data_IF_233080094800
#
_entry.id   IF_233080094800
#
_cell.length_a   1.000
_cell.length_b   1.000
_cell.length_c   1.000
_cell.angle_alpha   90.00
_cell.angle_beta   90.00
_cell.angle_gamma   90.00
#
_symmetry.space_group_name_H-M   'P 1'
#
loop_
_entity.id
_entity.type
_entity.pdbx_description
1 polymer ?
#
# COMPACT_ATOMS: atom_id res chain seq x y z
N UNK A 1 4.07 -0.01 -21.72
CA UNK A 1 5.14 -0.72 -21.41
C UNK A 1 5.89 -0.32 -20.22
N UNK A 2 6.46 -0.41 -19.44
CA UNK A 2 6.96 -0.07 -18.26
C UNK A 2 8.55 -0.59 -18.80
N UNK A 3 9.60 0.57 -19.05
CA UNK A 3 10.68 -0.37 -19.21
C UNK A 3 11.98 -0.42 -18.32
N UNK A 4 12.45 -1.20 -18.17
CA UNK A 4 13.34 -1.75 -16.93
C UNK A 4 14.56 -0.80 -16.49
N UNK A 5 14.13 0.67 -16.78
CA UNK A 5 14.94 1.69 -16.90
C UNK A 5 14.89 2.57 -15.37
N UNK A 6 13.51 2.00 -15.36
CA UNK A 6 12.38 2.61 -13.85
C UNK A 6 12.47 2.18 -13.14
N UNK A 7 13.15 0.73 -13.24
CA UNK A 7 13.41 -0.11 -11.73
C UNK A 7 14.48 0.06 -11.06
N UNK A 8 16.04 0.90 -11.28
CA UNK A 8 16.94 1.08 -10.87
C UNK A 8 16.75 1.91 -9.87
N UNK A 9 15.82 2.65 -10.21
CA UNK A 9 15.98 4.15 -8.75
C UNK A 9 15.46 3.74 -7.59
N UNK A 10 14.50 2.20 -7.26
CA UNK A 10 13.98 2.07 -6.48
C UNK A 10 15.09 1.55 -4.98
N UNK A 11 16.33 1.45 -5.22
CA UNK A 11 17.20 0.81 -4.66
C UNK A 11 17.59 2.03 -3.36
N UNK A 12 17.11 2.57 -2.42
CA UNK A 12 17.82 3.68 -1.22
C UNK A 12 16.83 3.54 -0.43
N UNK A 13 17.47 2.46 0.06
CA UNK A 13 17.94 1.71 1.61
C UNK A 13 17.21 2.96 2.64
N UNK A 14 16.92 4.27 2.12
CA UNK A 14 17.14 5.63 3.14
C UNK A 14 15.29 5.88 3.56
N UNK A 15 14.47 5.08 2.70
CA UNK A 15 13.08 5.78 2.55
C UNK A 15 12.46 5.00 4.12
N UNK A 16 12.06 5.95 5.27
CA UNK A 16 11.84 4.84 5.72
C UNK A 16 10.09 4.56 5.41
N UNK A 17 9.80 4.64 4.88
CA UNK A 17 8.33 4.03 3.90
C UNK A 17 8.41 2.77 3.11
N UNK A 18 7.85 2.01 3.44
CA UNK A 18 8.13 0.49 3.16
C UNK A 18 7.90 0.62 1.47
N UNK A 19 6.59 1.14 0.95
CA UNK A 19 7.11 1.14 -0.75
C UNK A 19 6.19 3.35 -0.82
N UNK A 20 6.82 3.09 -1.85
CA UNK A 20 6.96 4.33 -2.63
C UNK A 20 5.16 4.77 -3.19
N UNK A 21 4.83 3.63 -3.87
CA UNK A 21 3.53 3.82 -4.49
C UNK A 21 2.76 2.26 -4.30
N UNK A 22 1.71 2.58 -4.70
CA UNK A 22 0.99 0.74 -4.93
C UNK A 22 1.64 0.54 -6.33
N UNK A 23 1.87 0.68 -7.45
CA UNK A 23 3.06 0.26 -8.24
C UNK A 23 4.22 -0.96 -7.95
N UNK A 24 5.00 0.16 -6.80
CA UNK A 24 6.31 -0.83 -6.20
C UNK A 24 6.00 -2.04 -5.29
N UNK A 25 4.80 -1.84 -4.82
CA UNK A 25 4.18 -3.29 -3.73
C UNK A 25 3.72 -3.90 -5.13
N UNK A 26 2.97 -3.59 -6.24
CA UNK A 26 2.33 -4.76 -6.64
C UNK A 26 3.51 -5.62 -7.64
N UNK A 27 5.06 -4.68 -7.58
CA UNK A 27 5.73 -5.35 -8.37
C UNK A 27 6.43 -6.01 -7.29
N UNK A 28 6.30 -6.07 -6.43
CA UNK A 28 7.04 -6.56 -5.28
C UNK A 28 6.04 -8.06 -5.02
N UNK A 29 4.70 -8.01 -5.13
CA UNK A 29 3.88 -9.10 -5.07
C UNK A 29 4.20 -10.19 -6.24
N UNK A 30 4.09 -9.24 -7.16
CA UNK A 30 4.31 -10.16 -9.04
C UNK A 30 5.80 -11.10 -8.44
N UNK A 31 6.58 -10.39 -8.21
CA UNK A 31 8.26 -10.80 -7.95
C UNK A 31 8.25 -11.70 -6.64
N UNK A 32 7.59 -12.31 -6.12
CA UNK A 32 7.32 -13.14 -4.67
C UNK A 32 6.10 -13.69 -5.37
N UNK A 33 5.94 -14.21 -6.49
CA UNK A 33 4.46 -14.93 -6.94
C UNK A 33 3.57 -15.24 -6.17
N UNK A 34 3.26 -13.61 -5.30
CA UNK A 34 1.72 -13.51 -4.80
C UNK A 34 1.22 -12.72 -5.70
N UNK A 35 1.09 -12.64 -6.57
CA UNK A 35 0.08 -11.51 -7.47
C UNK A 35 -0.10 -12.34 -8.99
N UNK A 36 -1.61 -12.73 -9.32
CA UNK A 36 -2.01 -13.59 -10.32
C UNK A 36 -2.87 -12.21 -11.22
N UNK A 37 -2.42 -12.54 -12.53
CA UNK A 37 -3.16 -10.99 -13.13
C UNK A 37 -4.06 -12.03 -14.14
N UNK A 38 -5.32 -11.73 -14.69
CA UNK A 38 -6.11 -12.14 -15.60
C UNK A 38 -6.74 -11.21 -16.05
N UNK A 39 -6.51 -11.40 -17.58
CA UNK A 39 -6.73 -10.91 -18.83
C UNK A 39 -7.72 -10.87 -19.37
N UNK A 40 -8.58 -11.74 -19.17
CA UNK A 40 -9.83 -11.95 -19.70
C UNK A 40 -10.90 -10.68 -18.61
N UNK A 41 -11.53 -10.56 -19.60
CA UNK A 41 -12.73 -9.96 -19.08
C UNK A 41 -13.68 -10.30 -18.34
N UNK A 42 -13.90 -9.49 -17.09
CA UNK A 42 -14.58 -9.83 -15.46
C UNK A 42 -15.56 -8.64 -15.16
N UNK A 43 -16.77 -9.34 -14.64
CA UNK A 43 -17.45 -8.11 -14.57
C UNK A 43 -17.52 -7.65 -13.22
N UNK A 44 -17.36 -6.96 -12.86
CA UNK A 44 -17.13 -5.77 -11.58
C UNK A 44 -18.48 -6.39 -10.83
N UNK A 45 -19.86 -6.44 -11.11
CA UNK A 45 -20.56 -6.06 -10.11
C UNK A 45 -20.91 -7.23 -9.36
N UNK A 46 -20.51 -8.57 -9.78
CA UNK A 46 -20.34 -9.72 -8.70
C UNK A 46 -19.31 -10.61 -8.78
N UNK A 47 -19.05 -10.83 -10.11
CA UNK A 47 -17.98 -11.75 -10.29
C UNK A 47 -16.37 -11.70 -9.79
N UNK A 48 -16.14 -10.34 -10.26
CA UNK A 48 -14.72 -9.52 -9.60
C UNK A 48 -14.59 -10.05 -8.02
N UNK A 49 -15.78 -9.86 -7.11
CA UNK A 49 -16.09 -9.84 -5.93
C UNK A 49 -16.10 -11.02 -5.42
N UNK A 50 -16.55 -12.11 -6.10
CA UNK A 50 -16.69 -13.38 -5.70
C UNK A 50 -15.39 -14.63 -6.12
N UNK A 51 -14.71 -14.08 -6.94
CA UNK A 51 -13.18 -14.07 -7.40
C UNK A 51 -12.29 -13.82 -6.18
N UNK A 52 -12.61 -12.69 -5.51
CA UNK A 52 -11.88 -11.92 -4.41
C UNK A 52 -11.89 -12.61 -3.34
N UNK A 53 -13.22 -12.96 -2.63
CA UNK A 53 -14.09 -13.56 -1.64
C UNK A 53 -13.02 -15.33 -1.50
N UNK A 54 -13.27 -15.74 -2.56
CA UNK A 54 -12.67 -17.38 -2.34
C UNK A 54 -11.44 -17.30 -2.47
N UNK A 55 -10.88 -16.32 -3.01
CA UNK A 55 -9.20 -16.22 -3.16
C UNK A 55 -8.63 -15.97 -1.41
N UNK A 56 -9.84 -14.84 -0.92
CA UNK A 56 -9.18 -14.39 0.63
C UNK A 56 -9.36 -15.38 1.88
N UNK A 57 -10.67 -16.40 1.18
CA UNK A 57 -10.79 -17.67 2.13
C UNK A 57 -9.54 -18.15 2.20
N UNK A 58 -9.17 -18.94 1.01
CA UNK A 58 -8.41 -19.64 0.98
C UNK A 58 -6.62 -19.31 1.04
N UNK A 59 -6.76 -18.17 1.70
CA UNK A 59 -5.21 -17.45 1.50
C UNK A 59 -4.61 -17.00 0.43
N UNK A 60 -5.62 -17.42 -0.91
CA UNK A 60 -4.77 -16.61 -2.51
C UNK A 60 -4.14 -15.50 -2.40
N UNK A 61 -3.64 -15.93 -3.78
CA UNK A 61 -2.47 -14.52 -3.82
C UNK A 61 -3.55 -13.21 -4.28
N UNK A 62 -2.99 -12.18 -4.03
CA UNK A 62 -3.53 -10.70 -4.64
C UNK A 62 -3.96 -11.02 -6.49
N UNK A 63 -4.86 -9.98 -6.82
CA UNK A 63 -5.06 -10.67 -8.01
C UNK A 63 -5.21 -9.01 -9.17
N UNK A 64 -4.98 -8.94 -9.87
CA UNK A 64 -5.58 -7.88 -11.14
C UNK A 64 -6.45 -8.87 -11.76
N UNK A 65 -7.17 -7.95 -12.52
CA UNK A 65 -8.41 -7.69 -13.85
C UNK A 65 -7.93 -6.59 -14.45
N UNK A 66 -7.26 -7.20 -15.78
CA UNK A 66 -6.90 -6.44 -16.46
C UNK A 66 -7.82 -5.40 -17.26
N UNK A 67 -9.12 -6.50 -17.76
CA UNK A 67 -10.32 -5.59 -18.43
C UNK A 67 -11.65 -6.08 -17.39
N UNK A 68 -12.01 -5.06 -16.53
CA UNK A 68 -12.74 -5.04 -15.85
C UNK A 68 -14.03 -4.70 -16.11
N UNK A 69 -15.35 -5.26 -16.48
CA UNK A 69 -16.47 -4.72 -17.55
C UNK A 69 -17.47 -4.24 -16.01
N UNK A 70 -17.90 -3.13 -16.68
CA UNK A 70 -18.33 -1.88 -15.56
C UNK A 70 -20.36 -2.36 -16.30
N UNK A 71 -20.86 -1.57 -14.94
CA UNK A 71 -22.60 -1.94 -15.54
C UNK A 71 -23.20 -1.72 -16.24
N UNK A 72 -21.89 -0.86 -17.65
CA UNK A 72 -22.78 -0.10 -18.75
C UNK A 72 -22.02 -1.31 -19.57
N UNK A 73 -21.60 -2.26 -19.15
CA UNK A 73 -20.96 -3.60 -20.02
C UNK A 73 -19.64 -3.00 -21.19
N UNK A 74 -19.44 -1.69 -20.74
CA UNK A 74 -18.03 -1.19 -21.24
C UNK A 74 -16.76 -1.94 -20.57
N UNK A 75 -15.52 -2.19 -20.78
CA UNK A 75 -14.50 -1.91 -20.51
C UNK A 75 -13.99 -1.11 -19.37
N UNK A 76 -13.44 -1.27 -18.25
CA UNK A 76 -12.75 -0.19 -17.61
C UNK A 76 -11.54 0.33 -17.91
N UNK A 77 -11.02 1.31 -18.52
CA UNK A 77 -9.82 1.97 -18.69
C UNK A 77 -8.89 2.30 -17.41
N UNK A 78 -9.15 1.34 -16.36
CA UNK A 78 -8.44 0.97 -15.35
C UNK A 78 -8.36 -0.41 -15.09
N UNK A 79 -7.41 -1.24 -14.75
CA UNK A 79 -6.99 -2.53 -14.18
C UNK A 79 -7.81 -2.58 -12.88
N UNK A 80 -8.44 -3.69 -12.00
CA UNK A 80 -9.15 -4.03 -10.92
C UNK A 80 -8.20 -4.88 -10.26
N UNK A 81 -7.69 -3.85 -8.94
CA UNK A 81 -6.62 -4.72 -7.86
C UNK A 81 -7.55 -5.40 -6.80
N UNK A 82 -7.46 -6.28 -6.55
CA UNK A 82 -8.65 -6.87 -4.99
C UNK A 82 -6.91 -8.08 -4.38
N UNK A 83 -7.97 -8.31 -3.33
CA UNK A 83 -6.73 -8.83 -2.01
C UNK A 83 -5.70 -8.59 -1.61
N UNK A 84 -4.88 -7.58 -2.07
CA UNK A 84 -3.92 -7.41 -2.30
C UNK A 84 -3.37 -7.22 -0.24
N UNK A 85 -4.15 -6.91 0.65
CA UNK A 85 -3.86 -7.36 1.73
C UNK A 85 -4.77 -8.48 2.71
N UNK A 86 -5.23 -9.45 1.75
CA UNK A 86 -5.95 -10.48 2.35
C UNK A 86 -5.18 -11.47 3.14
N UNK A 87 -4.07 -11.81 3.11
CA UNK A 87 -2.97 -12.24 4.41
C UNK A 87 -2.55 -11.34 5.32
N UNK A 88 -2.17 -11.82 6.45
CA UNK A 88 -1.13 -11.32 7.48
C UNK A 88 -0.36 -11.27 6.90
N UNK A 89 0.35 -11.65 6.06
CA UNK A 89 2.34 -11.88 5.94
C UNK A 89 1.68 -10.82 4.75
N UNK A 90 1.20 -10.37 3.86
CA UNK A 90 0.96 -9.16 2.82
C UNK A 90 0.73 -7.81 3.70
N UNK A 91 -0.21 -8.00 4.62
CA UNK A 91 -0.60 -7.07 4.99
C UNK A 91 0.46 -6.31 6.23
N UNK A 92 1.79 -7.32 6.40
CA UNK A 92 2.59 -6.70 7.59
C UNK A 92 3.98 -6.45 6.29
N UNK A 93 4.10 -7.23 5.18
CA UNK A 93 4.77 -6.61 4.02
C UNK A 93 4.45 -5.08 3.76
N UNK A 94 2.97 -5.02 3.26
CA UNK A 94 2.53 -3.39 3.14
C UNK A 94 2.72 -2.60 4.43
N UNK A 95 2.88 -2.67 5.28
CA UNK A 95 3.23 -2.01 6.13
C UNK A 95 5.09 -1.83 6.72
N UNK A 96 5.85 -2.66 6.34
CA UNK A 96 6.89 -2.47 6.42
C UNK A 96 7.56 -3.84 7.78
N UNK A 97 6.72 -3.65 8.61
CA UNK A 97 6.90 -4.46 9.74
C UNK A 97 6.52 -6.01 9.73
N UNK A 98 7.51 -6.44 10.30
CA UNK A 98 6.97 -7.96 10.97
C UNK A 98 6.11 -8.44 11.45
N UNK A 99 5.44 -7.78 12.76
CA UNK A 99 4.54 -7.96 13.32
C UNK A 99 3.81 -6.39 13.67
N UNK A 100 2.55 -6.40 13.37
CA UNK A 100 1.55 -5.17 13.28
C UNK A 100 1.56 -4.54 14.90
N UNK A 101 2.10 -4.97 15.94
CA UNK A 101 2.13 -4.88 17.35
C UNK A 101 3.45 -3.84 17.25
N UNK A 102 4.49 -4.01 16.58
CA UNK A 102 5.79 -2.91 16.14
C UNK A 102 5.16 -1.65 16.12
N UNK A 103 4.16 -0.92 15.45
CA UNK A 103 3.40 0.02 14.98
C UNK A 103 2.85 0.50 16.40
N UNK A 104 2.02 -0.69 17.04
CA UNK A 104 1.37 -0.05 18.27
C UNK A 104 2.26 0.57 19.34
N UNK A 105 3.42 -0.26 19.42
CA UNK A 105 4.23 -0.23 20.82
C UNK A 105 5.17 1.50 20.35
N UNK A 106 5.47 1.38 19.31
CA UNK A 106 5.79 2.99 18.56
C UNK A 106 5.18 3.71 19.06
N UNK A 107 3.81 3.84 18.68
CA UNK A 107 2.85 4.80 18.95
C UNK A 107 2.48 5.02 20.36
N UNK A 108 2.42 3.91 21.23
CA UNK A 108 2.62 3.90 22.98
C UNK A 108 3.91 4.64 23.14
N UNK A 109 4.89 4.40 22.39
CA UNK A 109 6.55 5.10 22.80
C UNK A 109 6.46 6.49 22.61
N UNK A 110 5.37 7.05 21.28
CA UNK A 110 5.42 8.92 20.93
C UNK A 110 4.55 9.27 21.82
N UNK A 111 3.43 8.50 22.75
CA UNK A 111 2.17 9.14 23.04
C UNK A 111 3.21 9.02 24.64
N UNK A 112 3.43 8.72 25.28
CA UNK A 112 4.51 7.92 26.31
C UNK A 112 5.90 8.22 26.59
N UNK A 113 6.33 9.18 25.95
CA UNK A 113 8.16 9.56 26.62
C UNK A 113 8.15 8.64 27.89
N UNK A 114 9.22 7.94 28.07
CA UNK A 114 9.76 8.01 29.35
C UNK A 114 10.86 8.44 29.29
N UNK A 115 10.68 9.63 29.75
CA UNK A 115 11.12 10.99 30.44
C UNK A 115 12.46 10.55 31.52
N UNK A 116 12.43 9.57 32.01
CA UNK A 116 13.53 9.24 33.06
C UNK A 116 14.41 8.25 31.91
N UNK A 117 14.02 7.73 31.08
CA UNK A 117 15.21 7.17 30.46
C UNK A 117 15.88 7.81 29.42
N UNK A 118 14.93 8.71 28.84
CA UNK A 118 15.59 9.79 28.02
C UNK A 118 16.65 10.60 28.22
N UNK A 119 16.87 10.95 30.12
CA UNK A 119 17.39 11.39 31.33
C UNK A 119 18.80 10.73 31.07
N UNK A 120 18.48 9.40 31.30
CA UNK A 120 19.37 8.71 31.65
C UNK A 120 20.83 8.08 29.75
N UNK A 121 19.92 8.14 28.81
CA UNK A 121 20.06 7.97 27.56
C UNK A 121 19.73 9.22 26.54
N UNK A 122 20.70 10.11 26.46
CA UNK A 122 20.25 11.08 25.48
C UNK A 122 20.01 11.12 24.09
N UNK A 123 20.50 9.87 23.52
CA UNK A 123 20.18 9.38 22.25
C UNK A 123 18.67 8.95 21.98
N UNK A 124 18.61 8.29 22.84
CA UNK A 124 16.80 7.23 22.91
C UNK A 124 16.05 9.02 22.65
N UNK A 125 16.61 9.62 23.09
CA UNK A 125 15.33 11.22 23.04
C UNK A 125 15.75 11.47 21.61
N UNK A 126 16.79 11.57 21.10
CA UNK A 126 17.17 12.33 19.95
C UNK A 126 16.63 11.32 18.55
N UNK A 127 16.59 9.93 18.47
CA UNK A 127 15.99 8.62 17.98
C UNK A 127 13.90 9.04 17.57
N UNK A 128 13.50 9.52 18.96
CA UNK A 128 12.04 9.58 19.02
C UNK A 128 11.68 10.68 18.79
N UNK A 129 12.58 11.93 18.69
CA UNK A 129 12.36 13.24 17.96
C UNK A 129 12.35 12.92 16.37
N UNK A 130 14.02 12.12 16.22
CA UNK A 130 13.70 12.08 14.66
C UNK A 130 12.62 11.35 14.15
N UNK A 131 12.50 10.26 14.55
CA UNK A 131 10.92 9.73 14.10
C UNK A 131 9.58 10.62 14.09
N UNK A 132 9.61 11.32 15.42
CA UNK A 132 8.45 12.28 15.38
C UNK A 132 8.43 13.28 14.13
N UNK A 133 9.75 13.77 13.94
CA UNK A 133 9.84 15.09 13.00
C UNK A 133 9.52 14.32 11.58
N UNK A 134 9.77 13.13 11.24
CA UNK A 134 9.05 11.98 10.08
C UNK A 134 8.32 11.70 9.70
N UNK A 135 7.03 11.69 10.84
CA UNK A 135 5.96 11.45 10.60
C UNK A 135 5.17 13.04 10.88
N UNK A 136 5.82 14.05 10.35
CA UNK A 136 5.22 15.80 10.62
C UNK A 136 4.75 15.61 8.66
N UNK A 137 3.28 15.91 8.81
CA UNK A 137 2.82 16.27 7.33
C UNK A 137 3.59 17.62 6.56
N UNK A 138 3.75 16.94 5.23
CA UNK A 138 4.80 18.13 4.14
C UNK A 138 3.49 18.36 3.39
N UNK A 139 3.77 19.69 3.67
CA UNK A 139 2.96 20.73 2.70
C UNK A 139 3.15 20.84 1.13
N UNK A 140 2.78 20.80 0.21
CA UNK A 140 3.23 20.67 -0.99
C UNK A 140 1.98 21.35 -1.95
N UNK A 141 2.56 22.58 -2.73
CA UNK A 141 2.04 23.60 -3.63
C UNK A 141 1.32 23.08 -4.35
N UNK A 142 1.81 21.48 -4.89
CA UNK A 142 1.08 20.73 -6.21
C UNK A 142 1.34 19.37 -6.24
N UNK A 143 0.37 18.40 -5.27
CA UNK A 143 0.26 16.97 -5.45
C UNK A 143 -0.60 16.35 -6.72
N UNK A 144 0.50 14.93 -6.78
CA UNK A 144 0.14 14.40 -7.93
C UNK A 144 -1.51 14.24 -8.44
N UNK A 145 -1.93 13.67 -7.16
CA UNK A 145 -3.50 13.64 -6.78
C UNK A 145 -4.11 14.70 -7.39
N UNK A 146 -4.05 15.90 -7.58
CA UNK A 146 -4.45 17.11 -7.98
C UNK A 146 -4.52 17.18 -9.48
N UNK A 147 -3.68 16.19 -10.11
CA UNK A 147 -3.13 16.32 -11.78
C UNK A 147 -5.03 16.04 -12.43
N UNK A 148 -5.42 15.53 -11.56
CA UNK A 148 -6.85 14.71 -11.97
C UNK A 148 -7.50 15.02 -11.45
N UNK A 149 -8.90 16.11 -11.59
CA UNK A 149 -10.01 16.33 -10.45
C UNK A 149 -11.06 16.11 -11.45
N UNK A 150 -12.31 14.90 -10.60
CA UNK A 150 -12.93 14.82 -10.64
C UNK A 150 -14.18 15.41 -10.08
N UNK A 151 -15.22 16.24 -10.40
CA UNK A 151 -16.23 17.02 -10.00
C UNK A 151 -17.43 16.10 -10.13
N UNK A 152 -17.93 15.59 -8.90
CA UNK A 152 -18.90 14.73 -8.72
C UNK A 152 -18.62 13.21 -9.67
N UNK A 153 -18.42 11.99 -8.44
CA UNK A 153 -18.49 10.96 -8.88
C UNK A 153 -19.82 10.14 -8.32
N UNK A 154 -20.78 11.12 -7.11
CA UNK A 154 -22.52 10.93 -6.87
C UNK A 154 -23.34 11.56 -7.30
N UNK A 155 -23.68 10.77 -8.84
CA UNK A 155 -25.18 11.17 -9.27
C UNK A 155 -25.57 9.70 -9.00
N UNK A 156 -25.64 9.66 -7.53
CA UNK A 156 -27.04 7.99 -7.43
C UNK A 156 -28.16 8.94 -7.58
#
# INVERSE_FOLDING_TARGET
MITNEHIQLISDSNNPMAWRDLREYLLNLRDSDELVRISHPVDCYLEAGCIADKLVKKGGPAIIFDQPRLANGEISKFPLAMNLFGTRERTNKALGVKDPKEIGETMVGLMKPDIGGILKKPWTGLELALQGMSMAPKKVRKGACQAVVMLSLIHI
#
